data_IF_783000470688
#
_entry.id   IF_783000470688
#
_cell.length_a   1.000
_cell.length_b   1.000
_cell.length_c   1.000
_cell.angle_alpha   90.00
_cell.angle_beta   90.00
_cell.angle_gamma   90.00
#
_symmetry.space_group_name_H-M   'P 1'
#
loop_
_entity.id
_entity.type
_entity.pdbx_description
1 polymer ?
#
# COMPACT_ATOMS: atom_id res chain seq x y z
N UNK A 1 11.48 1.72 -40.72
CA UNK A 1 11.56 1.46 -42.45
C UNK A 1 10.58 0.02 -41.80
N UNK A 2 9.47 0.49 -42.51
CA UNK A 2 8.46 -1.01 -42.04
C UNK A 2 8.49 -1.75 -42.60
N UNK A 3 7.89 -3.17 -41.96
CA UNK A 3 8.05 -4.16 -42.58
C UNK A 3 7.08 -4.84 -43.53
N UNK A 4 7.54 -5.46 -45.08
CA UNK A 4 6.91 -6.34 -45.19
C UNK A 4 6.09 -7.59 -44.64
N UNK A 5 5.39 -8.09 -44.94
CA UNK A 5 4.46 -9.28 -44.58
C UNK A 5 4.93 -10.18 -45.52
N UNK A 6 5.28 -11.47 -45.38
CA UNK A 6 5.37 -12.33 -45.80
C UNK A 6 4.69 -13.85 -45.27
N UNK A 7 3.29 -13.92 -46.15
CA UNK A 7 2.98 -15.48 -45.50
C UNK A 7 3.62 -16.45 -46.48
N UNK A 8 4.04 -17.47 -45.65
CA UNK A 8 4.38 -19.23 -46.09
C UNK A 8 3.64 -19.48 -44.76
N UNK A 9 2.47 -20.38 -44.52
CA UNK A 9 2.20 -21.36 -43.97
C UNK A 9 1.30 -20.71 -42.38
N UNK A 10 0.37 -20.56 -42.57
CA UNK A 10 -0.46 -20.61 -41.27
C UNK A 10 -0.45 -19.53 -40.53
N UNK A 11 0.07 -18.18 -40.22
CA UNK A 11 0.77 -17.15 -39.26
C UNK A 11 1.26 -16.18 -39.99
N UNK A 12 0.82 -15.01 -39.47
CA UNK A 12 1.41 -13.72 -39.68
C UNK A 12 3.14 -13.98 -39.17
N UNK A 13 3.98 -13.50 -40.10
CA UNK A 13 5.58 -13.50 -38.94
C UNK A 13 5.87 -12.07 -39.60
N UNK A 14 5.72 -11.59 -38.50
CA UNK A 14 6.92 -10.26 -38.21
C UNK A 14 8.49 -10.22 -38.55
N UNK A 15 9.01 -9.56 -39.34
CA UNK A 15 10.18 -9.63 -39.60
C UNK A 15 10.79 -8.03 -39.64
N UNK A 16 12.08 -8.18 -38.59
CA UNK A 16 13.00 -6.73 -38.75
C UNK A 16 13.72 -7.05 -39.52
N UNK A 17 14.07 -6.04 -40.56
CA UNK A 17 15.24 -5.34 -41.74
C UNK A 17 15.72 -4.95 -41.36
N UNK A 18 17.07 -5.07 -41.74
CA UNK A 18 18.51 -4.42 -41.60
C UNK A 18 19.14 -3.91 -42.62
N UNK A 19 19.72 -2.68 -43.53
CA UNK A 19 20.19 -2.73 -44.15
C UNK A 19 21.77 -1.85 -43.88
N UNK A 20 23.06 -2.89 -44.08
CA UNK A 20 24.31 -2.18 -43.73
C UNK A 20 24.86 -1.77 -44.88
N UNK A 21 25.33 -0.96 -45.49
CA UNK A 21 25.99 -0.68 -46.96
C UNK A 21 27.29 -0.79 -46.97
N UNK A 22 27.62 -1.29 -47.86
CA UNK A 22 29.02 -2.30 -48.53
C UNK A 22 29.54 -1.91 -49.31
N UNK A 23 30.73 -2.08 -49.53
CA UNK A 23 31.58 -1.45 -51.23
C UNK A 23 32.38 -2.54 -51.04
N UNK A 24 32.17 -3.10 -52.76
CA UNK A 24 32.69 -3.76 -53.53
C UNK A 24 34.24 -4.21 -53.14
N UNK A 25 34.99 -5.20 -54.14
CA UNK A 25 36.30 -4.78 -54.41
C UNK A 25 36.52 -4.05 -55.34
N UNK A 26 35.91 -3.54 -56.18
CA UNK A 26 35.91 -2.20 -57.24
C UNK A 26 35.63 -0.98 -56.38
N UNK A 27 35.17 -0.63 -55.41
CA UNK A 27 34.60 0.38 -54.55
C UNK A 27 33.24 0.95 -55.00
N UNK A 28 32.69 0.27 -55.26
CA UNK A 28 30.85 0.10 -55.99
C UNK A 28 30.25 -0.05 -54.64
N UNK A 29 29.30 1.11 -54.31
CA UNK A 29 28.40 0.99 -53.36
C UNK A 29 27.73 -0.51 -53.62
N UNK A 30 27.44 -1.20 -52.39
CA UNK A 30 26.23 -2.49 -52.20
C UNK A 30 25.88 -2.60 -51.16
N UNK A 31 24.82 -2.89 -50.77
CA UNK A 31 24.09 -3.41 -49.37
C UNK A 31 23.93 -4.74 -48.97
N UNK A 32 24.15 -4.93 -47.91
CA UNK A 32 23.93 -6.20 -47.15
C UNK A 32 22.70 -5.94 -46.36
N UNK A 33 21.52 -7.11 -46.59
CA UNK A 33 19.86 -6.96 -46.51
C UNK A 33 19.81 -8.27 -45.76
N UNK A 34 19.98 -8.15 -44.55
CA UNK A 34 19.47 -9.27 -43.11
C UNK A 34 17.57 -9.01 -42.80
N UNK A 35 17.28 -9.55 -42.47
CA UNK A 35 15.90 -10.15 -41.35
C UNK A 35 16.24 -10.89 -40.48
N UNK A 36 15.19 -10.55 -39.51
CA UNK A 36 15.49 -11.13 -38.16
C UNK A 36 13.99 -11.49 -37.61
N UNK A 37 13.73 -12.78 -37.55
CA UNK A 37 11.77 -12.64 -37.24
C UNK A 37 11.85 -12.38 -36.05
N UNK A 38 11.16 -11.41 -35.29
CA UNK A 38 10.79 -11.07 -34.13
C UNK A 38 8.78 -11.57 -33.51
N UNK A 39 8.30 -12.04 -34.51
CA UNK A 39 6.88 -12.50 -34.28
C UNK A 39 7.25 -12.57 -32.83
N UNK A 40 7.43 -13.54 -31.84
CA UNK A 40 7.43 -13.83 -30.55
C UNK A 40 7.65 -12.64 -29.64
N UNK A 41 8.32 -11.82 -29.88
CA UNK A 41 9.06 -10.51 -29.35
C UNK A 41 7.89 -9.51 -28.99
N UNK A 42 7.28 -9.45 -30.64
CA UNK A 42 6.14 -8.40 -31.06
C UNK A 42 4.86 -8.58 -30.25
N UNK A 43 4.38 -10.04 -30.35
CA UNK A 43 3.13 -10.82 -28.94
C UNK A 43 3.11 -10.77 -27.47
N UNK A 44 4.82 -10.49 -27.27
CA UNK A 44 5.08 -10.78 -25.68
C UNK A 44 4.62 -9.55 -25.74
N UNK A 45 5.32 -8.12 -26.01
CA UNK A 45 4.98 -6.63 -26.28
C UNK A 45 3.89 -5.97 -25.68
N UNK A 46 3.07 -6.60 -27.19
CA UNK A 46 1.43 -6.36 -27.24
C UNK A 46 0.72 -7.06 -25.97
N UNK A 47 0.91 -8.35 -25.36
CA UNK A 47 0.43 -8.73 -24.39
C UNK A 47 0.44 -8.28 -22.92
N UNK A 48 2.23 -7.72 -22.95
CA UNK A 48 2.61 -6.89 -21.52
C UNK A 48 1.82 -5.80 -21.22
N UNK A 49 1.27 -4.89 -22.75
CA UNK A 49 0.80 -3.49 -22.79
C UNK A 49 -0.67 -3.72 -22.72
N UNK A 50 -1.54 -4.77 -23.14
CA UNK A 50 -2.44 -4.85 -22.63
C UNK A 50 -2.59 -5.31 -21.24
N UNK A 51 -1.74 -6.41 -20.44
CA UNK A 51 -2.01 -6.46 -19.26
C UNK A 51 -1.75 -5.21 -18.43
N UNK A 52 -0.80 -4.41 -18.57
CA UNK A 52 -0.34 -3.21 -17.99
C UNK A 52 -2.06 -2.25 -18.21
N UNK A 53 -2.43 -1.93 -19.41
CA UNK A 53 -3.42 -1.28 -19.35
C UNK A 53 -4.79 -1.86 -18.84
N UNK A 54 -4.94 -3.16 -18.61
CA UNK A 54 -5.74 -3.64 -17.98
C UNK A 54 -5.68 -3.67 -16.31
N UNK A 55 -4.42 -3.67 -15.66
CA UNK A 55 -4.52 -3.32 -14.60
C UNK A 55 -4.40 -1.79 -14.22
N UNK A 56 -3.91 -0.69 -15.10
CA UNK A 56 -4.18 0.47 -14.64
C UNK A 56 -5.99 1.15 -14.98
N UNK A 57 -6.76 -0.06 -15.43
CA UNK A 57 -8.15 0.70 -16.06
C UNK A 57 -8.89 -0.31 -14.43
N UNK A 58 -8.14 -1.52 -14.01
CA UNK A 58 -8.88 -1.91 -12.58
C UNK A 58 -8.57 -0.95 -11.42
N UNK A 59 -7.22 -0.60 -11.63
CA UNK A 59 -7.06 0.38 -10.76
C UNK A 59 -7.49 1.76 -10.69
N UNK A 60 -7.93 2.26 -11.35
CA UNK A 60 -9.39 3.37 -11.35
C UNK A 60 -10.43 3.13 -11.21
N UNK A 61 -10.60 1.94 -11.27
CA UNK A 61 -12.19 1.57 -11.33
C UNK A 61 -11.95 1.33 -9.63
N UNK A 62 -11.60 0.57 -9.07
CA UNK A 62 -11.28 0.25 -7.97
C UNK A 62 -11.30 1.95 -7.11
N UNK A 63 -10.26 2.79 -7.54
CA UNK A 63 -9.99 3.92 -6.83
C UNK A 63 -11.73 4.79 -6.68
N UNK A 64 -12.30 4.80 -8.40
CA UNK A 64 -13.31 5.65 -8.20
C UNK A 64 -14.44 5.34 -7.43
N UNK A 65 -14.41 3.74 -7.26
CA UNK A 65 -15.54 2.70 -6.12
C UNK A 65 -15.34 3.59 -4.91
N UNK A 66 -14.09 3.35 -4.22
CA UNK A 66 -13.65 3.98 -2.76
C UNK A 66 -14.16 5.32 -2.63
N UNK A 67 -13.68 6.00 -3.59
CA UNK A 67 -14.28 7.55 -3.43
C UNK A 67 -15.86 7.05 -3.18
N UNK A 68 -16.67 6.80 -4.26
CA UNK A 68 -18.07 6.83 -4.19
C UNK A 68 -18.45 6.49 -3.02
N UNK A 69 -17.97 5.29 -2.17
CA UNK A 69 -18.37 4.32 -1.30
C UNK A 69 -18.29 5.54 -0.02
N UNK A 70 -17.22 6.23 -0.11
CA UNK A 70 -16.44 6.86 0.89
C UNK A 70 -17.13 8.11 1.35
N UNK A 71 -17.23 9.15 -0.04
CA UNK A 71 -18.09 10.02 -0.24
C UNK A 71 -19.71 9.73 0.32
N UNK A 72 -20.31 8.87 -0.26
CA UNK A 72 -21.71 8.36 0.15
C UNK A 72 -21.78 7.82 1.51
N UNK A 73 -21.38 7.50 1.92
CA UNK A 73 -21.10 6.47 3.54
C UNK A 73 -20.77 7.60 4.51
N UNK A 74 -19.41 8.36 4.23
CA UNK A 74 -19.44 9.36 5.13
C UNK A 74 -20.70 10.80 4.95
N UNK A 75 -21.21 11.09 4.14
CA UNK A 75 -22.43 12.15 4.08
C UNK A 75 -23.35 11.47 4.88
N UNK A 76 -23.98 10.22 4.28
CA UNK A 76 -24.76 9.79 5.47
C UNK A 76 -24.77 9.94 7.00
N UNK A 77 -23.66 9.86 7.14
CA UNK A 77 -23.00 9.67 9.07
C UNK A 77 -23.48 10.81 9.14
N UNK A 78 -22.70 12.20 8.42
CA UNK A 78 -22.88 13.20 8.93
C UNK A 78 -23.85 14.08 8.95
N UNK A 79 -25.29 13.64 8.48
CA UNK A 79 -26.62 13.76 8.52
C UNK A 79 -27.32 13.08 9.62
N UNK A 80 -27.02 11.88 9.73
CA UNK A 80 -27.43 11.67 10.81
C UNK A 80 -27.32 11.83 12.29
N UNK A 81 -25.52 12.05 12.67
CA UNK A 81 -24.77 12.89 13.67
C UNK A 81 -25.15 14.06 13.45
N UNK A 82 -25.84 15.51 12.16
CA UNK A 82 -26.10 16.55 12.46
C UNK A 82 -28.01 16.60 13.24
N UNK A 83 -28.46 15.43 12.56
CA UNK A 83 -29.91 15.85 13.15
C UNK A 83 -29.65 14.95 14.61
N UNK A 84 -28.82 14.09 15.10
CA UNK A 84 -28.97 14.15 17.00
C UNK A 84 -28.30 14.94 17.59
N UNK A 85 -27.43 16.03 16.70
CA UNK A 85 -27.06 16.72 17.83
C UNK A 85 -28.24 17.83 17.75
N UNK A 86 -28.84 18.61 16.89
CA UNK A 86 -30.13 19.13 17.00
C UNK A 86 -31.32 18.62 17.66
N UNK A 87 -31.39 17.51 17.90
CA UNK A 87 -32.47 16.68 19.06
C UNK A 87 -31.93 16.78 19.75
N UNK A 88 -30.86 16.66 20.00
CA UNK A 88 -29.97 17.13 21.76
C UNK A 88 -30.16 18.26 22.13
N UNK A 89 -29.57 19.10 21.47
CA UNK A 89 -30.00 20.84 21.67
C UNK A 89 -31.33 21.31 22.17
N UNK A 90 -32.28 20.37 21.51
CA UNK A 90 -33.83 20.86 21.46
C UNK A 90 -34.32 20.33 23.00
N UNK A 91 -34.03 19.10 23.28
CA UNK A 91 -34.14 18.50 24.41
C UNK A 91 -33.21 18.87 25.63
N UNK A 92 -32.01 19.34 25.64
CA UNK A 92 -31.48 19.62 26.62
C UNK A 92 -31.76 20.49 27.99
N UNK A 93 -32.76 21.51 27.87
CA UNK A 93 -33.27 22.26 28.96
C UNK A 93 -34.99 21.37 29.29
N UNK A 94 -35.90 20.71 28.52
CA UNK A 94 -36.67 19.99 29.06
C UNK A 94 -36.24 18.56 29.40
N UNK A 95 -35.80 18.12 28.68
CA UNK A 95 -35.42 16.61 29.40
C UNK A 95 -33.87 16.65 29.42
N UNK A 96 -33.14 16.60 30.09
CA UNK A 96 -31.54 16.53 29.77
C UNK A 96 -30.93 15.15 29.82
N UNK A 97 -31.60 14.14 30.42
CA UNK A 97 -31.33 12.72 30.35
C UNK A 97 -31.28 12.07 28.87
N UNK A 98 -32.67 12.49 28.40
CA UNK A 98 -32.57 12.48 26.86
C UNK A 98 -31.89 12.50 26.00
N UNK A 99 -31.10 14.17 26.24
CA UNK A 99 -30.25 14.81 25.54
C UNK A 99 -28.82 14.44 25.66
N UNK A 100 -28.84 13.90 26.85
CA UNK A 100 -27.26 13.12 27.49
C UNK A 100 -27.24 11.56 26.51
N UNK A 101 -28.27 10.97 26.59
CA UNK A 101 -28.05 9.97 25.29
C UNK A 101 -28.14 9.88 24.11
N UNK A 102 -28.41 11.28 23.72
CA UNK A 102 -28.48 11.09 22.14
C UNK A 102 -26.92 11.69 22.11
N UNK A 103 -26.48 12.48 22.88
CA UNK A 103 -24.88 12.75 22.37
C UNK A 103 -24.44 11.87 22.94
N UNK A 104 -23.99 10.96 23.43
CA UNK A 104 -23.06 9.69 23.72
C UNK A 104 -23.16 8.78 22.64
N UNK A 105 -24.64 8.37 21.99
CA UNK A 105 -24.80 7.84 21.36
C UNK A 105 -24.47 8.44 20.00
N UNK A 106 -24.51 9.79 19.52
CA UNK A 106 -23.61 10.49 18.84
C UNK A 106 -22.20 10.51 18.50
N UNK A 107 -21.68 9.94 19.68
CA UNK A 107 -20.12 10.35 19.96
C UNK A 107 -19.62 9.00 19.84
N UNK A 108 -20.38 8.03 19.98
CA UNK A 108 -20.14 6.45 19.24
C UNK A 108 -20.56 6.45 17.84
N UNK A 109 -21.61 6.74 17.45
CA UNK A 109 -21.44 7.07 15.80
C UNK A 109 -20.25 7.70 15.36
N UNK A 110 -19.86 8.62 15.73
CA UNK A 110 -18.86 9.57 15.16
C UNK A 110 -17.17 8.17 15.22
N UNK A 111 -17.38 7.96 16.60
CA UNK A 111 -16.08 7.09 17.00
C UNK A 111 -16.36 6.41 15.69
N UNK A 112 -16.76 5.57 15.47
CA UNK A 112 -17.09 4.11 14.86
C UNK A 112 -17.13 4.77 12.97
N UNK A 113 -17.68 6.04 12.69
CA UNK A 113 -17.48 6.65 11.38
C UNK A 113 -15.75 6.96 10.85
N UNK A 114 -14.64 7.82 12.01
CA UNK A 114 -14.03 8.02 12.03
C UNK A 114 -12.73 6.58 11.67
N UNK A 115 -13.75 5.79 12.75
CA UNK A 115 -12.23 4.25 12.60
C UNK A 115 -12.65 3.75 11.14
N UNK A 116 -13.47 3.46 10.76
CA UNK A 116 -14.31 3.17 9.16
C UNK A 116 -13.38 3.68 8.16
N UNK A 117 -13.23 4.93 8.49
CA UNK A 117 -12.61 6.42 7.58
C UNK A 117 -10.84 5.73 7.66
N UNK A 118 -10.82 5.57 9.41
CA UNK A 118 -9.18 5.41 8.64
C UNK A 118 -9.34 3.91 8.40
N UNK A 119 -9.72 2.98 8.45
CA UNK A 119 -9.70 1.61 7.47
C UNK A 119 -9.78 1.40 6.23
N UNK A 120 -10.45 2.58 5.54
CA UNK A 120 -10.32 3.16 4.21
C UNK A 120 -9.09 4.37 4.05
N UNK A 121 -8.84 4.92 4.46
CA UNK A 121 -7.74 5.52 4.68
C UNK A 121 -6.14 4.50 4.22
N UNK A 122 -6.05 3.66 4.96
CA UNK A 122 -4.96 2.55 5.23
C UNK A 122 -5.00 2.00 3.49
N UNK A 123 -5.57 1.77 3.17
CA UNK A 123 -5.40 1.35 1.83
C UNK A 123 -5.24 2.67 0.39
N UNK A 124 -5.39 3.65 1.00
CA UNK A 124 -4.40 5.05 0.14
C UNK A 124 -3.28 5.05 0.26
N UNK A 125 -2.46 4.75 -0.48
CA UNK A 125 -0.69 4.50 -0.28
C UNK A 125 -0.58 6.52 0.03
N UNK A 126 0.42 6.94 1.23
CA UNK A 126 0.42 7.99 2.00
C UNK A 126 1.10 9.28 1.20
N UNK A 127 0.55 10.32 1.02
CA UNK A 127 1.59 11.30 -0.07
C UNK A 127 2.87 11.64 0.35
N UNK A 128 2.80 11.88 1.52
CA UNK A 128 4.33 12.03 2.09
C UNK A 128 5.21 10.77 2.07
N UNK A 129 4.85 9.28 2.18
CA UNK A 129 5.52 8.14 1.07
C UNK A 129 6.49 8.46 -0.02
N UNK A 130 5.15 9.00 -0.84
CA UNK A 130 5.70 8.98 -2.32
C UNK A 130 6.98 10.45 -2.35
N UNK A 131 6.36 11.36 -1.73
CA UNK A 131 7.40 12.44 -1.65
C UNK A 131 8.46 12.85 -1.62
N UNK A 132 8.82 12.42 -0.10
CA UNK A 132 9.71 12.23 1.09
C UNK A 132 10.38 11.29 1.70
N UNK A 133 9.64 9.89 1.03
CA UNK A 133 10.46 8.61 1.55
C UNK A 133 10.10 7.75 2.75
N UNK A 134 10.24 6.64 2.67
CA UNK A 134 9.84 6.31 4.30
C UNK A 134 10.09 6.87 5.63
N UNK A 135 11.09 7.00 5.66
CA UNK A 135 12.28 7.82 6.74
C UNK A 135 10.69 9.08 7.66
N UNK A 136 10.72 9.37 6.64
CA UNK A 136 9.92 11.06 6.96
C UNK A 136 8.13 10.61 7.25
N UNK A 137 7.58 9.79 6.50
CA UNK A 137 6.58 8.94 6.69
C UNK A 137 6.39 8.27 8.24
N UNK A 138 7.34 7.55 8.11
CA UNK A 138 7.80 6.95 9.91
C UNK A 138 7.71 7.86 11.04
N UNK A 139 8.19 8.92 10.54
CA UNK A 139 8.67 10.13 11.90
C UNK A 139 7.13 10.78 12.00
N UNK A 140 6.08 11.33 10.59
CA UNK A 140 5.15 11.68 11.11
C UNK A 140 3.61 10.72 11.57
N UNK A 141 3.85 9.54 11.24
CA UNK A 141 3.54 8.58 12.43
C UNK A 141 3.67 8.41 13.71
N UNK A 142 4.89 8.75 13.84
CA UNK A 142 5.41 8.88 15.60
C UNK A 142 4.86 9.90 16.05
N UNK A 143 5.36 11.03 15.39
CA UNK A 143 4.52 12.27 16.26
C UNK A 143 2.96 12.40 16.00
N UNK A 144 2.17 11.40 15.63
CA UNK A 144 0.68 11.15 16.03
C UNK A 144 0.71 10.31 16.68
N UNK A 145 1.73 9.82 17.06
CA UNK A 145 1.26 8.43 18.53
C UNK A 145 1.03 9.03 19.86
N UNK A 146 0.16 8.25 20.26
CA UNK A 146 -0.52 8.64 21.86
C UNK A 146 0.67 8.06 23.00
N UNK A 147 1.98 7.57 22.51
CA UNK A 147 2.92 7.39 23.38
C UNK A 147 4.52 7.90 22.73
N UNK A 148 5.63 7.65 23.18
CA UNK A 148 7.17 7.82 22.57
C UNK A 148 7.23 6.96 21.81
N UNK A 149 7.45 7.47 20.89
CA UNK A 149 7.86 6.50 19.31
C UNK A 149 9.21 6.55 18.86
N UNK A 150 10.19 5.98 19.12
CA UNK A 150 11.50 5.75 18.53
C UNK A 150 11.85 5.49 17.06
N UNK A 151 11.88 6.32 16.00
CA UNK A 151 12.41 5.82 14.51
C UNK A 151 14.03 6.12 14.24
N UNK A 152 13.94 4.80 13.99
CA UNK A 152 15.08 4.21 13.65
C UNK A 152 15.39 4.20 11.93
N UNK A 153 15.04 4.65 10.65
CA UNK A 153 15.39 4.45 9.93
C UNK A 153 16.08 4.77 8.20
N UNK A 154 16.47 4.34 7.32
CA UNK A 154 17.38 4.61 6.48
C UNK A 154 17.24 5.94 5.35
N UNK A 155 18.01 6.64 5.54
CA UNK A 155 17.06 8.41 4.45
C UNK A 155 17.11 7.67 2.70
N UNK A 156 17.70 6.22 2.54
CA UNK A 156 17.78 6.10 1.21
C UNK A 156 16.34 5.44 0.89
N UNK A 157 16.24 5.47 -0.25
CA UNK A 157 14.52 5.14 -0.89
C UNK A 157 14.82 3.56 -1.11
N UNK A 158 13.76 2.86 -0.93
CA UNK A 158 13.34 1.77 -1.01
C UNK A 158 13.29 1.40 -2.37
N UNK A 159 12.48 0.44 -3.20
CA UNK A 159 11.33 0.22 -4.27
C UNK A 159 9.90 0.99 -3.72
N UNK A 160 9.29 1.28 -4.42
CA UNK A 160 8.11 1.90 -3.85
C UNK A 160 7.11 0.82 -3.19
N UNK A 161 6.79 -0.35 -3.87
CA UNK A 161 5.96 -1.06 -2.79
C UNK A 161 6.78 -1.91 -1.58
N UNK A 162 7.95 -1.61 -1.44
CA UNK A 162 8.92 -2.46 -0.02
C UNK A 162 8.61 -0.98 0.66
N UNK A 163 8.88 0.01 0.47
CA UNK A 163 8.55 1.20 1.54
C UNK A 163 7.03 1.21 1.39
N UNK A 164 6.10 0.87 0.73
CA UNK A 164 4.89 0.96 0.92
C UNK A 164 4.36 0.03 1.86
N UNK A 165 4.86 -1.31 2.08
CA UNK A 165 4.60 -2.33 2.85
C UNK A 165 4.76 -2.45 4.52
N UNK A 166 6.31 -1.45 4.51
CA UNK A 166 7.07 -0.97 5.22
C UNK A 166 6.25 -0.24 6.22
N UNK A 167 5.43 0.63 5.48
CA UNK A 167 5.19 1.60 6.18
C UNK A 167 3.48 1.38 7.04
N UNK A 168 2.61 0.28 6.18
CA UNK A 168 1.83 -0.59 6.51
C UNK A 168 1.89 -1.21 7.76
N UNK A 169 3.18 -2.10 7.94
CA UNK A 169 3.60 -2.28 8.97
C UNK A 169 3.94 -1.52 10.31
N UNK A 170 4.31 -0.92 9.87
CA UNK A 170 4.54 0.16 11.28
C UNK A 170 3.48 0.91 11.84
N UNK A 171 2.49 1.31 10.64
CA UNK A 171 0.74 2.22 10.81
C UNK A 171 0.07 1.20 11.89
N UNK A 172 -0.27 -0.40 11.25
CA UNK A 172 -0.67 -1.08 12.10
C UNK A 172 -0.51 -1.68 13.57
N UNK A 173 1.56 -1.65 13.93
CA UNK A 173 1.89 -2.31 14.70
C UNK A 173 1.49 -0.68 15.71
N UNK A 174 1.94 0.40 15.56
CA UNK A 174 1.56 1.58 16.04
C UNK A 174 -0.12 1.63 16.48
N UNK A 175 -1.13 1.39 15.40
CA UNK A 175 -2.55 1.19 15.97
C UNK A 175 -3.23 -0.21 16.69
N UNK A 176 -2.12 -0.92 17.23
CA UNK A 176 -2.47 -1.91 17.83
C UNK A 176 -1.56 -1.95 19.06
N UNK A 177 -0.59 -0.70 19.37
CA UNK A 177 0.06 -0.82 20.46
C UNK A 177 -0.72 0.40 21.48
N UNK A 178 -1.01 1.34 20.33
CA UNK A 178 -2.42 2.20 21.13
C UNK A 178 -4.02 1.57 21.34
N UNK A 179 -4.37 0.70 21.03
CA UNK A 179 -5.51 -0.45 21.62
C UNK A 179 -5.35 -1.13 22.81
N UNK A 180 -4.09 -2.08 22.60
CA UNK A 180 -4.39 -2.85 23.13
C UNK A 180 -2.89 -2.93 24.04
N UNK A 181 -1.58 -2.50 23.89
CA UNK A 181 -0.39 -3.13 24.51
C UNK A 181 -0.58 -2.61 25.92
N UNK A 182 -1.11 -1.03 26.12
CA UNK A 182 -0.65 -0.87 27.38
C UNK A 182 0.89 -0.61 27.44
N UNK A 183 1.30 -0.56 26.60
CA UNK A 183 3.01 0.22 26.53
C UNK A 183 3.41 1.50 26.88
N UNK A 184 4.53 1.57 27.62
CA UNK A 184 5.15 3.14 27.90
C UNK A 184 5.86 3.59 26.38
N UNK A 185 6.44 2.81 25.68
CA UNK A 185 7.47 3.07 24.66
C UNK A 185 7.07 2.43 23.81
N UNK A 186 7.76 2.76 22.48
CA UNK A 186 7.90 1.83 20.81
C UNK A 186 8.94 1.93 20.15
N UNK A 187 9.66 0.90 19.56
CA UNK A 187 10.79 1.04 18.84
C UNK A 187 10.52 0.41 17.85
N UNK A 188 10.35 1.39 16.90
CA UNK A 188 10.56 1.27 15.13
C UNK A 188 11.88 1.04 14.07
N UNK A 189 12.57 0.13 13.91
CA UNK A 189 13.90 0.17 13.47
C UNK A 189 13.51 -0.75 11.57
N UNK A 190 13.99 0.66 10.79
CA UNK A 190 13.94 -0.05 9.28
C UNK A 190 15.64 0.05 8.79
N UNK A 191 16.03 -1.35 8.79
CA UNK A 191 17.69 -1.36 8.15
C UNK A 191 17.67 -2.51 6.98
N UNK A 192 18.48 -2.10 5.79
CA UNK A 192 18.83 -3.13 4.49
C UNK A 192 19.86 -3.87 4.98
N UNK A 193 19.54 -4.93 4.96
CA UNK A 193 20.39 -6.04 5.46
C UNK A 193 20.43 -7.09 4.07
N UNK A 194 21.52 -7.55 3.58
CA UNK A 194 21.70 -8.53 2.66
C UNK A 194 20.52 -8.54 0.78
N UNK A 195 20.35 -7.25 0.76
CA UNK A 195 19.09 -7.06 -0.30
C UNK A 195 17.81 -7.23 0.15
N UNK A 196 17.35 -7.49 1.62
CA UNK A 196 16.46 -7.38 2.15
C UNK A 196 15.73 -5.82 2.81
N UNK A 197 14.77 -5.17 3.07
CA UNK A 197 14.23 -4.62 4.06
C UNK A 197 13.76 -5.44 5.53
N UNK A 198 14.82 -5.16 6.32
CA UNK A 198 13.96 -5.72 7.62
C UNK A 198 13.00 -4.45 8.34
N UNK A 199 12.32 -4.47 8.43
CA UNK A 199 11.35 -3.32 9.40
C UNK A 199 11.10 -4.19 10.97
N UNK A 200 11.32 -3.79 12.09
CA UNK A 200 11.08 -3.92 13.35
C UNK A 200 10.08 -3.18 13.89
N UNK A 201 9.17 -3.79 14.70
CA UNK A 201 8.09 -2.46 15.82
C UNK A 201 8.06 -3.25 17.09
N UNK A 202 8.89 -3.21 18.36
CA UNK A 202 8.77 -3.59 19.40
C UNK A 202 8.29 -2.24 20.32
N UNK A 203 7.03 -3.10 20.93
CA UNK A 203 6.53 -2.38 21.91
C UNK A 203 7.07 -2.92 23.83
N UNK A 204 7.43 -2.40 25.00
CA UNK A 204 7.18 -2.80 25.77
C UNK A 204 6.13 -3.29 27.02
N UNK A 205 4.85 -3.96 25.97
CA UNK A 205 3.59 -3.28 26.63
C UNK A 205 3.21 -5.21 27.03
N UNK A 206 1.81 -5.41 27.78
CA UNK A 206 1.19 -6.82 27.80
C UNK A 206 1.72 -7.92 27.15
N UNK A 207 1.82 -7.48 25.73
CA UNK A 207 1.84 -8.47 25.06
C UNK A 207 0.36 -9.80 25.06
N UNK A 208 0.83 -10.99 24.55
CA UNK A 208 -0.01 -11.91 23.84
C UNK A 208 -1.26 -11.68 23.11
N UNK A 209 -0.01 -10.86 21.47
CA UNK A 209 -0.91 -10.36 20.46
C UNK A 209 -1.07 -12.29 19.80
N UNK A 210 -2.14 -12.87 19.41
CA UNK A 210 -2.43 -13.76 18.28
C UNK A 210 -2.24 -13.88 17.44
N UNK A 211 -1.69 -13.37 16.38
CA UNK A 211 -1.35 -13.54 14.86
C UNK A 211 -2.79 -14.24 14.01
N UNK A 212 -3.16 -15.58 14.79
CA UNK A 212 -4.11 -15.89 14.03
C UNK A 212 -5.33 -15.58 14.02
N UNK A 213 -5.87 -14.57 15.39
CA UNK A 213 -7.17 -14.05 16.10
C UNK A 213 -7.27 -12.80 15.44
N UNK A 214 -6.53 -12.25 14.61
CA UNK A 214 -6.57 -10.62 14.48
C UNK A 214 -6.70 -10.04 13.05
N UNK A 215 -7.63 -9.55 12.44
CA UNK A 215 -7.62 -8.97 10.78
C UNK A 215 -6.40 -8.04 10.06
N UNK A 216 -6.05 -8.18 11.17
CA UNK A 216 -4.74 -6.25 11.31
C UNK A 216 -3.48 -7.53 11.13
N UNK A 217 -3.10 -8.24 11.42
CA UNK A 217 -2.17 -8.80 11.32
C UNK A 217 -1.82 -9.83 10.14
N UNK A 218 -3.40 -10.50 9.96
CA UNK A 218 -3.22 -11.60 9.34
C UNK A 218 -2.75 -10.36 7.70
N UNK A 219 -3.65 -9.33 7.69
CA UNK A 219 -3.54 -8.32 6.56
C UNK A 219 -2.01 -8.24 6.36
N UNK A 220 -1.45 -7.74 7.46
CA UNK A 220 -0.35 -7.39 7.10
C UNK A 220 0.91 -8.85 6.71
N UNK A 221 0.48 -9.76 7.21
CA UNK A 221 1.30 -10.95 6.64
C UNK A 221 0.63 -10.89 5.05
N UNK A 222 -0.09 -11.05 4.71
CA UNK A 222 -0.61 -11.31 2.81
C UNK A 222 0.41 -9.78 2.47
N UNK A 223 0.32 -8.90 3.02
CA UNK A 223 0.52 -7.39 2.04
C UNK A 223 2.19 -8.02 1.94
N UNK A 224 3.30 -8.78 3.03
CA UNK A 224 4.45 -8.74 2.84
C UNK A 224 4.78 -10.20 2.23
N UNK A 225 3.60 -11.22 2.47
CA UNK A 225 3.86 -12.68 1.42
C UNK A 225 3.76 -12.06 -0.22
N UNK A 226 3.09 -10.93 -0.51
CA UNK A 226 2.60 -10.10 -1.44
C UNK A 226 3.91 -9.88 -2.49
N UNK A 227 4.81 -9.38 -1.72
CA UNK A 227 6.20 -9.56 -2.13
C UNK A 227 7.46 -10.34 -1.73
N UNK A 228 7.07 -11.54 -1.86
CA UNK A 228 8.12 -12.38 -1.32
C UNK A 228 8.59 -12.39 -0.04
N UNK A 229 8.41 -11.82 0.80
CA UNK A 229 8.20 -11.38 2.26
C UNK A 229 8.44 -12.26 3.49
N UNK A 230 8.63 -12.17 4.05
CA UNK A 230 8.42 -12.63 5.63
C UNK A 230 7.65 -11.97 6.92
N UNK A 231 6.62 -12.52 7.65
CA UNK A 231 6.28 -11.58 8.76
C UNK A 231 6.82 -12.82 9.96
N UNK A 232 6.84 -11.88 10.62
CA UNK A 232 7.41 -12.94 11.94
C UNK A 232 6.67 -11.87 13.43
N UNK A 233 5.71 -12.46 14.32
CA UNK A 233 5.48 -11.90 15.35
C UNK A 233 5.65 -12.95 16.95
N UNK A 234 6.36 -12.27 17.73
CA UNK A 234 6.66 -12.56 19.05
C UNK A 234 5.88 -11.46 20.02
N UNK A 235 5.14 -12.14 20.55
CA UNK A 235 4.13 -11.36 21.75
C UNK A 235 3.64 -12.15 23.09
N UNK A 236 4.85 -12.91 23.99
CA UNK A 236 4.81 -13.83 25.13
C UNK A 236 3.82 -12.72 26.29
N UNK A 237 3.09 -13.05 26.53
CA UNK A 237 1.87 -12.34 28.19
C UNK A 237 3.32 -11.75 28.91
N UNK A 238 3.00 -10.54 29.06
CA UNK A 238 4.04 -9.80 30.00
C UNK A 238 5.51 -9.34 29.65
N UNK A 239 5.52 -9.40 28.12
CA UNK A 239 7.06 -9.33 27.46
C UNK A 239 6.80 -8.14 26.14
N UNK A 240 5.78 -7.85 25.83
CA UNK A 240 5.31 -6.44 25.19
C UNK A 240 5.21 -7.24 23.42
N UNK A 241 5.17 -7.01 22.55
CA UNK A 241 5.13 -7.47 21.32
C UNK A 241 6.45 -7.12 20.26
N UNK A 242 7.18 -8.05 19.58
CA UNK A 242 7.67 -7.62 18.52
C UNK A 242 7.17 -8.01 17.17
N UNK A 243 7.50 -7.28 16.10
CA UNK A 243 6.96 -7.40 15.15
C UNK A 243 8.04 -7.35 14.04
N UNK A 244 8.53 -8.22 13.35
CA UNK A 244 9.24 -8.15 12.30
C UNK A 244 9.20 -8.44 11.05
N UNK A 245 9.38 -7.83 10.06
CA UNK A 245 8.81 -7.89 8.56
C UNK A 245 10.28 -8.41 7.66
N UNK A 246 10.80 -9.30 6.56
CA UNK A 246 11.69 -8.95 5.77
C UNK A 246 11.49 -9.15 4.38
N UNK A 247 11.53 -7.91 3.57
CA UNK A 247 10.72 -8.14 2.56
C UNK A 247 12.18 -7.43 1.86
N UNK A 248 12.25 -8.50 0.56
CA UNK A 248 13.35 -8.35 -0.51
C UNK A 248 13.12 -7.40 -1.44
N UNK A 249 14.59 -6.36 -1.37
CA UNK A 249 14.46 -4.78 -2.16
C UNK A 249 15.06 -5.01 -3.14
N UNK A 250 15.65 -5.83 -3.91
CA UNK A 250 16.76 -5.80 -4.67
C UNK A 250 18.23 -5.95 -4.81
#
# INVERSE_FOLDING_TARGET
>A
MTAGAGAAGGGEAVVAWSTTPLLDEHGRPNFLISGMEITQRKRQEEELRHSRKRLLQAGDAERRRLERNLHDGAQQRLVSLSLALRLAQAKLKADPDEASKLLNGASEELAQALEELRELARGIHPAVLSDRGLSAALEALAGRAPLPVEVLAPEERLPPPVEAAAYYVVSEALTNVAKYAQASAVGVRVTRLNGHAVVEVADDGVGGADPLNGSGLRGLADRVEALDGRLHVESAPGRGTVIRAEIPCG
#
